data_IF_097155228577
#
_entry.id   IF_097155228577
#
_cell.length_a   1.000
_cell.length_b   1.000
_cell.length_c   1.000
_cell.angle_alpha   90.00
_cell.angle_beta   90.00
_cell.angle_gamma   90.00
#
_symmetry.space_group_name_H-M   'P 1'
#
loop_
_entity.id
_entity.type
_entity.pdbx_description
1 polymer ?
#
# COMPACT_ATOMS: atom_id res chain seq x y z
N UNK A 1 -30.17 4.46 -8.56
CA UNK A 1 -28.98 5.78 -8.58
C UNK A 1 -28.64 6.40 -7.44
N UNK A 2 -29.60 6.54 -6.23
CA UNK A 2 -29.03 7.13 -4.82
C UNK A 2 -28.94 6.73 -3.66
N UNK A 3 -29.25 5.32 -4.00
CA UNK A 3 -28.04 4.61 -3.40
C UNK A 3 -26.84 3.50 -3.36
N UNK A 4 -26.55 3.78 -4.56
CA UNK A 4 -24.73 3.64 -5.10
C UNK A 4 -24.47 4.98 -4.85
N UNK A 5 -24.63 6.63 -5.17
CA UNK A 5 -24.20 7.28 -4.80
C UNK A 5 -23.77 7.58 -3.11
N UNK A 6 -24.85 7.18 -2.12
CA UNK A 6 -24.58 7.21 -1.17
C UNK A 6 -23.56 6.15 -0.75
N UNK A 7 -23.24 5.11 -1.09
CA UNK A 7 -22.40 4.12 -0.84
C UNK A 7 -20.85 4.47 -1.02
N UNK A 8 -20.72 5.03 -2.75
CA UNK A 8 -19.45 6.06 -2.70
C UNK A 8 -19.15 6.92 -1.80
N UNK A 9 -20.48 8.06 -1.04
CA UNK A 9 -19.88 9.02 -0.25
C UNK A 9 -19.24 8.69 1.08
N UNK A 10 -19.82 7.44 1.69
CA UNK A 10 -19.85 6.83 3.14
C UNK A 10 -18.18 6.11 2.75
N UNK A 11 -17.82 6.08 1.38
CA UNK A 11 -16.63 4.95 1.25
C UNK A 11 -15.40 6.32 1.05
N UNK A 12 -15.90 7.11 0.49
CA UNK A 12 -14.92 8.54 0.28
C UNK A 12 -14.53 9.45 1.82
N UNK A 13 -15.71 9.25 2.75
CA UNK A 13 -15.59 9.86 4.10
C UNK A 13 -15.12 8.80 4.81
N UNK A 14 -14.91 7.67 5.19
CA UNK A 14 -14.35 6.92 5.57
C UNK A 14 -12.67 7.05 5.21
N UNK A 15 -12.76 7.25 3.43
CA UNK A 15 -10.79 7.28 3.30
C UNK A 15 -10.63 8.32 3.75
N UNK A 16 -11.33 9.06 3.50
CA UNK A 16 -10.34 10.48 4.05
C UNK A 16 -10.19 10.29 5.68
N UNK A 17 -11.16 9.92 6.40
CA UNK A 17 -10.85 10.02 7.90
C UNK A 17 -9.81 9.41 8.01
N UNK A 18 -9.45 8.29 7.41
CA UNK A 18 -8.40 7.10 7.18
C UNK A 18 -7.20 7.77 7.24
N UNK A 19 -6.85 8.86 6.50
CA UNK A 19 -5.90 8.87 5.71
C UNK A 19 -5.53 10.49 6.29
N UNK A 20 -6.44 11.15 7.35
CA UNK A 20 -6.52 12.52 8.25
C UNK A 20 -5.46 11.45 9.68
N UNK A 21 -6.49 10.74 9.93
CA UNK A 21 -5.31 10.27 11.17
C UNK A 21 -3.88 9.32 10.57
N UNK A 22 -3.85 9.07 9.30
CA UNK A 22 -2.35 8.92 9.29
C UNK A 22 -1.40 10.16 9.38
N UNK A 23 -1.99 11.15 8.95
CA UNK A 23 -1.32 12.38 8.59
C UNK A 23 -1.19 12.90 10.03
N UNK A 24 -1.96 12.24 10.92
CA UNK A 24 -1.82 12.59 12.33
C UNK A 24 -0.66 11.91 12.96
N UNK A 25 -0.80 10.63 13.01
CA UNK A 25 -0.06 9.32 13.09
C UNK A 25 1.58 9.86 13.06
N UNK A 26 2.09 10.37 11.53
CA UNK A 26 3.12 11.00 10.79
C UNK A 26 3.57 12.17 11.56
N UNK A 27 2.56 13.23 11.78
CA UNK A 27 2.97 14.52 12.11
C UNK A 27 3.28 14.00 13.57
N UNK A 28 3.26 13.14 14.26
CA UNK A 28 3.02 12.90 15.87
C UNK A 28 4.51 11.95 16.27
N UNK A 29 5.03 10.98 14.77
CA UNK A 29 6.36 10.55 14.48
C UNK A 29 7.23 11.77 14.20
N UNK A 30 7.39 12.61 13.41
CA UNK A 30 7.88 13.68 12.89
C UNK A 30 8.50 14.55 13.96
N UNK A 31 7.18 14.80 14.66
CA UNK A 31 7.86 15.36 16.37
C UNK A 31 8.34 14.95 17.40
N UNK A 32 8.22 13.85 17.34
CA UNK A 32 8.98 13.22 18.61
C UNK A 32 9.94 12.18 18.10
N UNK A 33 9.90 11.56 16.97
CA UNK A 33 11.12 10.84 16.53
C UNK A 33 12.56 12.30 16.12
N UNK A 34 11.92 13.72 15.96
CA UNK A 34 12.73 14.36 15.39
C UNK A 34 13.22 13.67 13.81
N UNK A 35 14.28 14.38 12.94
CA UNK A 35 14.46 14.12 11.50
C UNK A 35 15.23 12.96 11.30
N UNK A 36 16.26 12.51 12.58
CA UNK A 36 17.02 11.51 12.31
C UNK A 36 16.08 10.23 12.96
N UNK A 37 15.36 10.35 13.88
CA UNK A 37 14.59 8.89 14.28
C UNK A 37 13.56 9.00 13.37
N UNK A 38 13.03 9.99 12.75
CA UNK A 38 12.03 9.94 11.47
C UNK A 38 12.78 8.90 10.44
N UNK A 39 14.17 9.07 9.95
CA UNK A 39 14.51 8.58 8.82
C UNK A 39 14.67 7.42 9.29
N UNK A 40 15.36 7.00 10.45
CA UNK A 40 15.09 5.61 10.72
C UNK A 40 13.84 4.51 10.67
N UNK A 41 12.69 5.46 11.08
CA UNK A 41 11.58 4.75 11.28
C UNK A 41 11.15 4.50 9.63
N UNK A 42 11.37 5.54 8.67
CA UNK A 42 10.31 5.37 7.48
C UNK A 42 11.52 4.37 6.69
N UNK A 43 12.89 3.99 7.14
CA UNK A 43 13.79 3.33 6.24
C UNK A 43 13.27 2.02 6.63
N UNK A 44 13.13 1.30 8.05
CA UNK A 44 12.66 0.26 8.52
C UNK A 44 11.60 -0.51 7.84
N UNK A 45 10.44 0.82 7.46
CA UNK A 45 8.78 0.17 7.59
C UNK A 45 8.19 -0.46 6.63
N UNK A 46 9.00 -0.02 5.18
CA UNK A 46 8.90 -0.61 4.18
C UNK A 46 9.30 -2.27 4.15
N UNK A 47 9.89 -2.72 4.89
CA UNK A 47 10.62 -3.99 5.22
C UNK A 47 9.94 -4.61 6.44
N UNK A 48 9.47 -3.82 7.19
CA UNK A 48 7.99 -4.65 7.98
C UNK A 48 7.16 -4.88 7.06
N UNK A 49 6.69 -4.32 5.72
CA UNK A 49 5.64 -4.38 5.28
C UNK A 49 5.57 -5.45 4.23
N UNK A 50 6.90 -5.59 3.47
CA UNK A 50 7.48 -7.31 2.86
C UNK A 50 7.11 -8.16 3.91
N UNK A 51 7.27 -8.51 5.08
CA UNK A 51 7.08 -8.96 6.00
C UNK A 51 5.86 -9.55 6.44
N UNK A 52 4.94 -8.69 6.12
CA UNK A 52 3.22 -8.43 6.56
C UNK A 52 3.14 -9.17 5.27
N UNK A 53 3.33 -8.86 4.39
CA UNK A 53 2.76 -9.42 2.82
C UNK A 53 3.56 -10.78 2.80
N UNK A 54 4.33 -11.32 3.07
CA UNK A 54 5.07 -12.30 3.08
C UNK A 54 3.60 -13.67 3.98
N UNK A 55 4.01 -12.73 5.31
CA UNK A 55 3.08 -13.69 6.33
C UNK A 55 1.75 -13.49 6.15
N UNK A 56 0.88 -12.56 5.35
CA UNK A 56 -0.33 -12.79 4.99
C UNK A 56 -0.38 -13.70 3.90
N UNK A 57 0.35 -14.43 2.91
CA UNK A 57 0.60 -15.03 1.62
C UNK A 57 -0.31 -14.81 0.81
N UNK A 58 -1.32 -13.79 0.52
CA UNK A 58 -2.82 -12.98 0.05
C UNK A 58 -3.52 -14.45 0.39
N UNK A 59 -3.67 -14.99 1.39
CA UNK A 59 -4.45 -15.80 2.17
C UNK A 59 -6.24 -14.67 2.04
N UNK A 60 -6.28 -13.83 2.33
CA UNK A 60 -7.51 -12.97 2.50
C UNK A 60 -8.10 -12.68 0.99
N UNK A 61 -7.33 -12.94 -0.26
CA UNK A 61 -8.12 -12.73 -1.25
C UNK A 61 -8.31 -14.47 -2.17
N UNK A 62 -7.57 -15.50 -1.48
CA UNK A 62 -7.95 -16.74 -2.07
C UNK A 62 -9.04 -17.13 -1.19
N UNK A 63 -8.58 -17.20 -0.10
CA UNK A 63 -9.82 -17.53 1.22
C UNK A 63 -11.38 -16.90 0.76
N UNK A 64 -11.16 -15.88 0.44
CA UNK A 64 -12.59 -15.11 -0.18
C UNK A 64 -13.24 -15.36 -1.66
N UNK A 65 -12.46 -15.71 -2.02
CA UNK A 65 -12.84 -16.12 -3.52
C UNK A 65 -13.62 -17.54 -3.29
N UNK A 66 -12.99 -18.68 -2.09
CA UNK A 66 -13.18 -19.99 -2.54
C UNK A 66 -14.50 -19.80 -1.18
N UNK A 67 -14.74 -18.82 -0.30
CA UNK A 67 -15.84 -18.99 0.85
C UNK A 67 -17.15 -18.71 -0.26
N UNK A 68 -17.12 -17.34 -1.58
CA UNK A 68 -17.77 -16.71 -1.72
C UNK A 68 -18.53 -17.89 -2.79
N UNK A 69 -17.77 -18.22 -3.42
CA UNK A 69 -18.20 -19.30 -4.75
C UNK A 69 -18.78 -20.67 -3.91
N UNK A 70 -18.52 -20.92 -2.66
CA UNK A 70 -19.16 -22.24 -2.38
C UNK A 70 -19.79 -22.05 -1.16
N UNK A 71 -21.23 -23.24 -1.33
CA UNK A 71 -22.07 -23.29 0.26
C UNK A 71 -21.75 -23.52 1.30
N UNK A 72 -22.42 -22.82 2.11
CA UNK A 72 -22.09 -22.79 3.84
C UNK A 72 -21.63 -24.27 3.91
N UNK A 73 -22.12 -24.78 3.60
CA UNK A 73 -21.91 -26.40 4.18
C UNK A 73 -20.44 -26.85 3.57
N UNK A 74 -19.83 -26.18 3.30
CA UNK A 74 -18.12 -26.31 2.88
C UNK A 74 -17.36 -25.36 3.64
N UNK A 75 -17.63 -24.58 3.84
CA UNK A 75 -17.12 -23.39 4.87
C UNK A 75 -16.28 -23.94 5.49
N UNK A 76 -16.80 -24.72 6.96
CA UNK A 76 -16.34 -25.35 7.84
C UNK A 76 -14.86 -26.19 7.44
N UNK A 77 -14.92 -26.72 6.30
CA UNK A 77 -13.82 -27.72 5.96
C UNK A 77 -12.85 -26.87 5.14
N UNK A 78 -13.06 -25.37 4.12
CA UNK A 78 -12.27 -24.86 3.67
C UNK A 78 -11.28 -24.16 4.79
N UNK A 79 -12.04 -23.78 5.50
CA UNK A 79 -11.47 -22.88 6.83
C UNK A 79 -10.91 -23.73 7.67
N UNK A 80 -11.05 -25.20 7.92
CA UNK A 80 -9.57 -25.95 8.48
C UNK A 80 -8.64 -26.25 7.80
N UNK A 81 -8.44 -26.46 6.39
CA UNK A 81 -7.68 -26.54 5.71
C UNK A 81 -6.90 -25.25 5.59
N UNK A 82 -7.19 -24.10 5.50
CA UNK A 82 -6.51 -22.59 5.10
C UNK A 82 -5.82 -22.50 6.58
N UNK A 83 -6.72 -22.45 8.17
CA UNK A 83 -5.81 -22.85 8.78
C UNK A 83 -4.87 -23.63 8.91
N UNK A 84 -4.44 -24.83 8.50
CA UNK A 84 -3.32 -26.21 8.48
C UNK A 84 -2.82 -25.53 7.53
N UNK A 85 -2.78 -24.53 6.20
CA UNK A 85 -1.81 -24.21 5.59
C UNK A 85 -1.21 -23.11 6.18
N UNK A 86 -2.25 -22.43 6.60
CA UNK A 86 -1.20 -21.23 7.72
C UNK A 86 -0.23 -21.46 8.79
N UNK A 87 -0.90 -22.30 10.00
CA UNK A 87 0.34 -22.49 10.82
C UNK A 87 1.32 -23.70 10.27
N UNK A 88 1.56 -23.95 9.18
CA UNK A 88 2.83 -24.45 8.42
C UNK A 88 3.64 -23.16 8.32
N UNK A 89 3.20 -22.69 7.11
CA UNK A 89 3.53 -21.54 6.27
C UNK A 89 4.05 -20.95 7.44
N UNK A 90 3.26 -20.25 8.49
CA UNK A 90 3.46 -19.30 9.33
C UNK A 90 4.83 -19.76 10.39
N UNK A 91 4.49 -21.00 10.59
CA UNK A 91 6.05 -21.91 11.47
C UNK A 91 7.38 -21.68 10.68
N UNK A 92 7.26 -22.26 9.26
CA UNK A 92 8.32 -22.13 8.04
C UNK A 92 9.17 -20.79 8.41
N UNK A 93 8.02 -19.64 7.98
CA UNK A 93 8.46 -18.39 8.23
C UNK A 93 8.87 -17.90 8.92
N UNK A 94 8.07 -18.09 10.24
CA UNK A 94 9.31 -17.58 11.55
C UNK A 94 10.23 -18.49 11.74
N UNK A 95 10.47 -19.12 11.66
CA UNK A 95 11.66 -20.33 11.61
C UNK A 95 12.58 -19.66 10.72
N UNK A 96 12.46 -19.81 9.13
CA UNK A 96 13.11 -18.92 8.35
C UNK A 96 13.46 -17.23 9.19
N UNK A 97 12.80 -16.53 9.43
CA UNK A 97 12.71 -15.20 9.61
C UNK A 97 13.94 -15.38 11.06
N UNK A 98 13.72 -15.89 11.98
CA UNK A 98 14.60 -15.89 13.01
C UNK A 98 16.27 -16.20 12.94
N UNK A 99 16.38 -17.34 11.86
CA UNK A 99 17.97 -17.41 11.04
C UNK A 99 18.00 -16.63 10.55
N UNK A 100 17.14 -16.33 9.49
CA UNK A 100 18.27 -14.80 8.03
C UNK A 100 17.58 -13.44 8.94
N UNK A 101 17.34 -12.51 10.11
CA UNK A 101 17.25 -11.64 10.45
C UNK A 101 18.14 -11.14 10.82
N UNK A 102 18.73 -12.32 11.81
CA UNK A 102 20.42 -11.66 12.60
C UNK A 102 21.10 -10.98 11.45
N UNK A 103 21.22 -12.01 10.24
CA UNK A 103 22.24 -11.68 9.54
C UNK A 103 21.70 -10.47 8.29
N UNK A 104 20.58 -9.96 8.66
CA UNK A 104 20.85 -8.69 8.21
C UNK A 104 21.16 -7.55 8.77
N UNK A 105 21.69 -6.33 7.63
CA UNK A 105 22.58 -5.06 8.57
C UNK A 105 22.00 -4.21 8.93
N UNK A 106 20.58 -4.59 8.24
CA UNK A 106 19.70 -3.41 8.51
C UNK A 106 19.52 -2.83 9.79
N UNK A 107 19.26 -4.58 10.55
CA UNK A 107 18.37 -4.13 12.22
C UNK A 107 19.64 -3.93 12.77
N UNK A 108 20.86 -3.66 12.60
CA UNK A 108 22.06 -3.54 13.45
C UNK A 108 21.81 -1.57 13.51
N UNK A 109 21.11 -1.12 12.85
CA UNK A 109 21.01 0.47 13.38
C UNK A 109 19.62 0.68 14.53
N UNK A 110 18.84 -0.64 14.61
CA UNK A 110 17.86 -0.31 15.59
C UNK A 110 17.91 -1.39 16.95
N UNK A 111 17.17 -0.88 17.95
CA UNK A 111 17.36 -1.15 19.43
C UNK A 111 17.06 -2.85 19.08
N UNK A 112 17.81 -3.69 19.95
CA UNK A 112 17.70 -5.08 19.53
C UNK A 112 16.17 -5.94 19.80
N UNK A 113 15.50 -5.11 20.50
CA UNK A 113 14.13 -5.78 20.84
C UNK A 113 13.03 -5.42 19.32
N UNK A 114 13.43 -4.54 18.27
CA UNK A 114 12.98 -4.38 16.63
C UNK A 114 12.61 -5.82 16.09
N UNK A 115 13.69 -6.38 16.72
CA UNK A 115 13.96 -8.06 15.71
C UNK A 115 12.72 -9.05 16.32
N UNK A 116 12.69 -8.99 17.26
CA UNK A 116 11.77 -9.51 18.13
C UNK A 116 9.97 -9.10 18.06
N UNK A 117 9.96 -7.98 17.75
CA UNK A 117 8.64 -6.85 17.44
C UNK A 117 8.14 -8.11 16.21
N UNK A 118 9.32 -7.73 14.99
CA UNK A 118 9.24 -8.24 13.67
C UNK A 118 8.40 -9.53 13.67
N UNK A 119 9.21 -10.44 14.18
CA UNK A 119 8.88 -12.08 14.31
C UNK A 119 7.69 -12.29 15.05
N UNK A 120 7.42 -11.58 16.21
CA UNK A 120 5.77 -11.96 16.55
C UNK A 120 4.93 -10.88 15.42
N UNK A 121 4.80 -10.57 14.58
CA UNK A 121 3.96 -9.50 13.94
C UNK A 121 3.88 -11.07 12.80
N UNK A 122 5.05 -11.74 12.22
CA UNK A 122 4.39 -13.21 11.55
C UNK A 122 3.04 -13.96 11.52
N UNK A 123 3.24 -14.86 12.81
CA UNK A 123 1.80 -15.21 13.24
C UNK A 123 0.62 -14.61 12.96
N UNK A 124 0.89 -12.97 14.07
CA UNK A 124 -0.27 -12.38 14.12
C UNK A 124 -0.49 -12.27 12.70
N UNK A 125 -0.35 -11.63 11.60
CA UNK A 125 -0.34 -10.95 10.41
C UNK A 125 -1.08 -12.79 10.28
N UNK A 126 -0.27 -13.58 9.81
CA UNK A 126 -0.76 -14.88 9.02
C UNK A 126 -2.44 -15.26 9.85
N UNK A 127 -2.45 -15.35 10.90
CA UNK A 127 -3.91 -15.61 11.15
C UNK A 127 -5.13 -15.01 11.22
N UNK A 128 -4.85 -13.32 11.41
CA UNK A 128 -5.30 -12.33 10.68
C UNK A 128 -5.91 -12.11 9.42
N UNK A 129 -5.14 -12.96 8.53
CA UNK A 129 -5.11 -13.08 7.22
C UNK A 129 -6.16 -14.20 6.82
N UNK A 130 -6.46 -15.36 7.59
CA UNK A 130 -7.81 -15.86 7.87
C UNK A 130 -8.87 -15.73 8.00
N UNK A 131 -8.98 -14.92 9.12
CA UNK A 131 -9.52 -14.27 9.64
C UNK A 131 -10.97 -13.16 8.21
N UNK A 132 -9.64 -12.51 7.81
CA UNK A 132 -9.64 -11.37 6.95
C UNK A 132 -10.84 -12.32 5.58
N UNK A 133 -10.31 -13.00 5.38
CA UNK A 133 -10.82 -13.48 4.21
C UNK A 133 -11.96 -14.28 4.04
N UNK A 134 -12.08 -15.11 4.89
CA UNK A 134 -13.49 -15.01 5.39
C UNK A 134 -14.49 -14.45 5.41
N UNK A 135 -14.69 -13.17 6.36
CA UNK A 135 -15.42 -11.90 6.35
C UNK A 135 -15.71 -11.55 5.16
N UNK A 136 -14.76 -11.01 4.32
CA UNK A 136 -14.26 -10.85 2.86
C UNK A 136 -15.40 -11.46 2.10
N UNK A 137 -15.41 -13.11 2.27
CA UNK A 137 -15.85 -14.19 0.77
C UNK A 137 -17.29 -13.92 1.78
N UNK A 138 -18.13 -14.03 3.13
CA UNK A 138 -19.47 -14.01 3.78
C UNK A 138 -19.77 -12.32 3.52
N UNK A 139 -19.07 -11.50 2.81
CA UNK A 139 -19.26 -9.59 2.69
C UNK A 139 -19.36 -9.07 3.92
N UNK A 140 -18.70 -9.25 4.76
CA UNK A 140 -19.12 -9.06 6.23
C UNK A 140 -17.84 -7.51 6.05
N UNK A 141 -18.04 -6.87 5.03
CA UNK A 141 -16.89 -5.48 4.94
C UNK A 141 -17.49 -4.61 6.31
N UNK A 142 -18.10 -4.63 6.76
CA UNK A 142 -18.29 -3.87 8.44
C UNK A 142 -17.02 -4.30 9.21
N UNK A 143 -17.03 -6.01 9.37
CA UNK A 143 -15.95 -6.10 10.29
C UNK A 143 -14.33 -5.76 10.11
N UNK A 144 -14.20 -5.57 8.71
CA UNK A 144 -12.95 -5.44 8.05
C UNK A 144 -12.77 -3.88 8.33
N UNK A 145 -13.88 -3.23 7.81
CA UNK A 145 -13.78 -1.82 8.22
C UNK A 145 -13.55 -0.66 9.76
N UNK A 146 -14.28 -1.57 10.71
CA UNK A 146 -13.82 -1.56 12.19
C UNK A 146 -12.35 -1.91 12.46
N UNK A 147 -11.97 -3.19 11.87
CA UNK A 147 -10.55 -3.64 12.34
C UNK A 147 -9.72 -2.13 11.99
N UNK A 148 -9.48 -1.83 10.79
CA UNK A 148 -9.03 -1.00 10.12
C UNK A 148 -8.68 0.54 10.74
N UNK A 149 -10.17 0.56 11.25
CA UNK A 149 -10.55 2.30 11.99
C UNK A 149 -9.95 1.41 13.12
N UNK A 150 -9.95 0.78 13.99
CA UNK A 150 -9.41 0.40 15.01
C UNK A 150 -7.89 0.16 15.51
N UNK A 151 -6.95 -0.40 14.37
CA UNK A 151 -5.91 -0.49 14.23
C UNK A 151 -4.91 1.19 14.14
N UNK A 152 -5.92 2.11 13.06
CA UNK A 152 -5.43 3.53 12.91
C UNK A 152 -5.43 3.96 14.67
N UNK A 153 -6.82 4.45 15.12
CA UNK A 153 -7.02 4.59 16.33
C UNK A 153 -6.06 4.36 17.34
N UNK A 154 -5.81 2.67 17.62
CA UNK A 154 -4.59 2.19 19.02
C UNK A 154 -3.13 2.82 18.25
N UNK A 155 -3.16 2.35 17.21
CA UNK A 155 -1.65 3.55 16.85
C UNK A 155 -1.57 5.04 17.19
N UNK A 156 -2.44 5.99 16.56
CA UNK A 156 -2.70 7.09 17.54
C UNK A 156 -2.87 7.67 18.85
N UNK A 157 -3.69 6.65 19.31
CA UNK A 157 -3.44 7.09 20.76
C UNK A 157 -2.37 6.22 21.69
N UNK A 158 -2.01 5.26 21.08
CA UNK A 158 -0.67 4.65 21.73
C UNK A 158 0.43 5.69 21.30
N UNK A 159 0.99 6.29 20.44
CA UNK A 159 1.53 7.14 19.71
C UNK A 159 1.56 8.39 21.32
N UNK A 160 0.40 9.41 20.72
CA UNK A 160 -0.14 10.41 21.51
C UNK A 160 0.32 10.10 23.21
N UNK A 161 -0.17 8.97 24.03
CA UNK A 161 0.27 8.53 25.31
C UNK A 161 1.02 8.26 25.77
N UNK A 162 2.01 8.02 25.22
CA UNK A 162 3.53 7.17 25.30
C UNK A 162 4.13 8.26 25.36
N UNK A 163 4.58 9.04 24.30
CA UNK A 163 4.99 10.50 24.16
C UNK A 163 4.80 11.60 25.14
N UNK A 164 3.37 11.46 25.47
CA UNK A 164 3.11 12.63 26.60
C UNK A 164 3.51 12.13 27.62
N UNK A 165 3.29 10.97 28.42
CA UNK A 165 3.82 10.90 29.75
C UNK A 165 5.52 10.43 29.56
N UNK A 166 6.03 9.75 29.08
CA UNK A 166 7.18 9.49 28.95
C UNK A 166 8.61 9.91 27.54
N UNK A 167 9.48 10.52 28.09
CA UNK A 167 10.16 10.77 27.26
C UNK A 167 11.42 9.84 27.37
N UNK A 168 11.92 9.77 26.15
CA UNK A 168 12.28 8.77 25.20
C UNK A 168 13.55 9.23 24.26
N UNK A 169 14.99 8.07 24.30
CA UNK A 169 15.91 8.56 23.64
C UNK A 169 15.39 8.59 22.31
N UNK A 170 16.46 8.90 21.05
CA UNK A 170 16.09 8.44 19.95
C UNK A 170 16.03 6.85 19.69
N UNK A 171 16.40 6.41 20.16
CA UNK A 171 16.61 4.63 19.57
C UNK A 171 15.40 3.99 20.59
N UNK A 172 14.90 4.50 21.59
CA UNK A 172 14.03 4.01 22.07
C UNK A 172 12.53 4.54 21.60
N UNK A 173 12.30 6.24 21.13
CA UNK A 173 11.49 6.47 20.98
C UNK A 173 11.03 5.56 19.09
N UNK A 174 11.95 5.26 18.36
CA UNK A 174 12.02 4.54 17.23
C UNK A 174 11.36 3.09 17.28
N UNK A 175 11.95 2.28 18.46
CA UNK A 175 11.39 0.83 19.17
C UNK A 175 9.81 1.01 19.47
N UNK A 176 9.26 2.43 20.36
CA UNK A 176 7.99 2.75 20.56
C UNK A 176 7.11 2.61 19.01
N UNK A 177 7.62 3.87 18.62
CA UNK A 177 6.80 3.49 17.42
C UNK A 177 6.58 2.19 16.31
N UNK A 178 7.74 1.30 16.03
CA UNK A 178 7.67 0.45 15.66
C UNK A 178 6.34 -0.55 16.70
N UNK A 179 6.11 -0.54 18.08
CA UNK A 179 5.80 -0.96 19.10
C UNK A 179 4.34 -0.62 19.19
N UNK A 180 4.08 0.33 18.75
CA UNK A 180 2.87 0.93 18.96
C UNK A 180 1.98 0.01 17.57
N UNK A 181 3.00 0.41 16.01
CA UNK A 181 2.41 -0.16 15.15
C UNK A 181 1.89 -1.45 15.29
N UNK A 182 3.26 -2.47 15.71
CA UNK A 182 3.21 -3.66 16.10
C UNK A 182 1.90 -4.03 16.80
N UNK A 183 2.07 -3.18 18.03
CA UNK A 183 0.54 -3.19 19.33
C UNK A 183 -0.60 -3.27 18.72
N UNK A 184 -1.04 -1.98 17.59
CA UNK A 184 -2.30 -2.23 16.99
C UNK A 184 -2.68 -3.27 16.27
N UNK A 185 -1.51 -4.07 15.41
CA UNK A 185 -1.99 -5.07 14.86
C UNK A 185 -2.34 -6.58 15.68
N UNK A 186 -1.50 -6.26 17.15
CA UNK A 186 -1.78 -7.06 17.69
C UNK A 186 -3.75 -7.07 18.48
N UNK A 187 -4.05 -5.78 18.50
CA UNK A 187 -5.72 -5.68 18.99
C UNK A 187 -6.29 -6.06 17.94
N UNK A 188 -5.77 -5.82 16.41
CA UNK A 188 -6.85 -5.90 15.11
C UNK A 188 -6.90 -7.55 15.16
N UNK A 189 -5.78 -8.42 15.67
CA UNK A 189 -5.65 -9.64 15.56
C UNK A 189 -6.62 -9.78 16.71
N UNK A 190 -6.69 -10.16 17.98
CA UNK A 190 -7.33 -10.21 18.81
C UNK A 190 -8.93 -10.00 18.94
N UNK A 191 -9.25 -9.14 17.61
CA UNK A 191 -11.15 -8.56 17.33
C UNK A 191 -11.28 -9.17 16.30
N UNK A 192 -10.47 -9.54 15.45
CA UNK A 192 -10.79 -10.62 14.35
C UNK A 192 -10.87 -12.09 14.50
N UNK A 193 -9.66 -12.00 15.55
CA UNK A 193 -10.07 -13.72 15.59
C UNK A 193 -11.20 -13.91 17.09
N UNK A 194 -11.43 -13.20 17.82
CA UNK A 194 -12.95 -13.11 18.51
C UNK A 194 -13.81 -13.51 17.49
N UNK A 195 -14.18 -12.02 16.72
CA UNK A 195 -15.18 -12.60 15.57
C UNK A 195 -15.30 -13.81 15.14
N UNK A 196 -13.92 -14.23 14.53
CA UNK A 196 -14.42 -15.50 13.67
C UNK A 196 -14.64 -16.49 15.03
N UNK A 197 -13.88 -16.71 15.49
CA UNK A 197 -13.98 -17.72 16.53
C UNK A 197 -15.76 -17.80 16.82
N UNK A 198 -16.22 -17.08 17.33
CA UNK A 198 -17.84 -16.67 17.28
C UNK A 198 -18.47 -17.69 16.13
N UNK A 199 -18.02 -16.98 14.78
CA UNK A 199 -18.67 -17.20 14.01
C UNK A 199 -18.47 -19.03 13.11
N UNK A 200 -16.89 -19.22 13.77
CA UNK A 200 -16.62 -20.50 13.05
C UNK A 200 -17.45 -21.63 14.59
N UNK A 201 -17.72 -21.42 15.53
CA UNK A 201 -18.72 -22.18 16.52
C UNK A 201 -19.71 -22.24 16.04
N UNK A 202 -20.58 -21.09 15.25
CA UNK A 202 -21.89 -21.05 14.21
C UNK A 202 -22.02 -22.27 13.72
N UNK A 203 -20.73 -21.97 12.66
CA UNK A 203 -20.46 -23.06 11.27
C UNK A 203 -20.57 -24.61 11.65
N UNK A 204 -19.75 -25.01 13.11
CA UNK A 204 -19.99 -26.53 13.89
C UNK A 204 -21.16 -26.62 13.75
N UNK A 205 -22.56 -26.04 13.98
CA UNK A 205 -23.52 -26.07 14.05
C UNK A 205 -24.30 -26.57 12.78
N UNK A 206 -24.10 -26.41 12.01
CA UNK A 206 -24.62 -26.23 10.16
C UNK A 206 -24.25 -27.70 9.86
N UNK A 207 -24.85 -28.71 8.93
CA UNK A 207 -24.18 -29.06 8.26
C UNK A 207 -23.38 -28.96 7.68
N UNK A 208 -22.35 -30.44 7.39
CA UNK A 208 -20.76 -30.32 6.79
C UNK A 208 -20.90 -31.52 6.22
N UNK A 209 -20.25 -31.00 4.91
CA UNK A 209 -19.74 -31.57 4.15
C UNK A 209 -18.32 -31.25 3.83
N UNK A 210 -17.65 -32.68 3.20
CA UNK A 210 -15.92 -32.69 3.24
C UNK A 210 -15.85 -32.91 1.53
N UNK A 211 -14.49 -31.65 1.78
CA UNK A 211 -13.79 -31.79 0.17
C UNK A 211 -12.47 -32.32 0.58
N UNK A 212 -12.03 -32.67 -0.48
CA UNK A 212 -10.64 -33.69 -0.45
C UNK A 212 -10.00 -32.40 -0.11
N UNK A 213 -8.94 -32.82 0.45
CA UNK A 213 -7.83 -31.75 0.96
C UNK A 213 -7.18 -30.71 -0.04
N UNK A 214 -6.38 -31.71 -1.28
CA UNK A 214 -6.15 -31.61 -2.23
C UNK A 214 -6.39 -30.74 -3.45
N UNK A 215 -7.88 -30.97 -3.05
CA UNK A 215 -8.86 -29.89 -4.38
C UNK A 215 -8.82 -28.46 -3.41
N UNK A 216 -9.06 -28.52 -2.23
CA UNK A 216 -9.07 -26.91 -1.48
C UNK A 216 -7.57 -26.45 -1.00
N UNK A 217 -6.77 -27.23 -1.38
CA UNK A 217 -5.31 -26.95 -1.33
C UNK A 217 -4.47 -26.23 -2.64
N UNK A 218 -5.30 -26.68 -3.84
CA UNK A 218 -4.84 -26.75 -4.81
C UNK A 218 -5.16 -25.28 -5.42
N UNK A 219 -6.58 -24.92 -4.75
CA UNK A 219 -7.66 -23.61 -5.07
C UNK A 219 -6.90 -22.48 -4.68
N UNK A 220 -6.73 -22.86 -3.38
CA UNK A 220 -6.21 -21.79 -2.36
C UNK A 220 -4.74 -21.26 -3.08
N UNK A 221 -4.03 -22.70 -2.91
CA UNK A 221 -2.70 -21.97 -3.57
C UNK A 221 -2.76 -21.47 -5.34
N UNK A 222 -3.71 -21.40 -6.10
CA UNK A 222 -4.07 -21.43 -7.67
C UNK A 222 -4.04 -19.43 -7.81
N UNK A 223 -4.52 -19.04 -6.32
CA UNK A 223 -4.65 -18.07 -6.44
C UNK A 223 -3.72 -17.27 -5.53
N UNK A 224 -3.51 -17.73 -4.20
CA UNK A 224 -2.37 -17.55 -3.04
C UNK A 224 -1.18 -17.13 -4.07
N UNK A 225 -0.46 -17.82 -4.74
CA UNK A 225 0.94 -17.87 -5.27
C UNK A 225 0.98 -16.82 -6.64
N UNK A 226 0.09 -16.42 -7.34
CA UNK A 226 0.08 -15.58 -8.14
C UNK A 226 -0.07 -14.47 -8.05
N UNK A 227 -1.24 -14.35 -6.90
CA UNK A 227 -1.42 -13.13 -6.29
C UNK A 227 -0.16 -12.32 -5.39
N UNK A 228 0.32 -13.36 -4.65
CA UNK A 228 1.26 -13.11 -3.39
C UNK A 228 2.69 -12.62 -4.63
N UNK A 229 3.28 -13.31 -5.55
CA UNK A 229 4.09 -13.15 -6.18
C UNK A 229 3.91 -11.54 -6.94
N UNK A 230 2.70 -10.70 -7.61
CA UNK A 230 2.61 -9.64 -8.45
C UNK A 230 2.80 -8.59 -7.19
N UNK A 231 2.20 -8.81 -5.94
CA UNK A 231 2.47 -8.04 -5.11
C UNK A 231 3.69 -8.06 -4.30
N UNK A 232 4.57 -9.23 -4.27
CA UNK A 232 6.27 -9.27 -3.77
C UNK A 232 7.31 -8.55 -4.13
N UNK A 233 6.94 -7.99 -5.85
CA UNK A 233 7.93 -7.24 -6.92
C UNK A 233 7.66 -5.74 -6.22
N UNK A 234 6.42 -5.30 -6.10
CA UNK A 234 5.73 -3.53 -5.51
C UNK A 234 6.79 -3.40 -4.06
N UNK A 235 6.31 -4.71 -3.21
CA UNK A 235 7.02 -4.66 -1.70
C UNK A 235 8.21 -4.93 -1.29
N UNK A 236 9.10 -5.75 -2.59
CA UNK A 236 10.74 -6.24 -2.20
C UNK A 236 11.22 -4.44 -3.34
N UNK A 237 10.37 -3.47 -3.84
CA UNK A 237 11.25 -2.42 -4.61
C UNK A 237 11.20 -1.53 -3.40
N UNK A 238 9.65 -1.22 -2.55
CA UNK A 238 9.95 -0.33 -1.45
C UNK A 238 10.61 -0.33 -0.69
N UNK A 239 10.98 -2.07 -0.23
CA UNK A 239 12.06 -2.49 0.80
C UNK A 239 13.31 -1.74 0.44
N UNK A 240 13.83 -2.02 -1.15
CA UNK A 240 15.23 -1.41 -0.68
C UNK A 240 15.19 0.34 -1.83
N UNK A 241 14.32 0.68 -1.52
CA UNK A 241 14.16 2.40 -2.07
C UNK A 241 15.10 3.17 -1.08
N UNK A 242 14.66 2.43 0.37
CA UNK A 242 15.49 3.28 1.36
C UNK A 242 16.87 3.54 1.29
N UNK A 243 17.46 1.99 1.07
CA UNK A 243 18.63 1.67 0.73
C UNK A 243 19.39 2.38 -0.60
N UNK A 244 18.52 2.18 -1.59
CA UNK A 244 19.19 2.69 -2.46
C UNK A 244 19.15 4.31 -2.68
N UNK A 245 18.18 4.91 -2.08
CA UNK A 245 18.04 6.94 -1.90
C UNK A 245 19.43 6.78 -1.06
N UNK A 246 19.77 5.98 0.31
CA UNK A 246 20.49 6.44 0.98
C UNK A 246 21.90 6.17 0.63
N UNK A 247 22.25 4.98 0.22
CA UNK A 247 23.54 4.56 -0.46
C UNK A 247 23.91 6.14 -1.37
N UNK A 248 23.12 6.35 -2.25
CA UNK A 248 23.38 7.12 -3.49
C UNK A 248 24.09 9.04 -2.84
N UNK A 249 23.02 8.63 -1.67
CA UNK A 249 23.50 10.33 -0.70
C UNK A 249 24.64 9.93 -0.26
N UNK A 250 25.03 9.12 -0.17
CA UNK A 250 26.26 8.86 0.85
C UNK A 250 27.27 8.95 0.04
N UNK A 251 27.53 7.77 -1.15
CA UNK A 251 28.17 8.43 -2.18
C UNK A 251 28.20 9.96 -2.51
N UNK A 252 27.62 10.91 -2.62
CA UNK A 252 27.72 12.00 -3.07
C UNK A 252 28.64 12.97 -1.61
N UNK A 253 28.80 12.46 -1.01
CA UNK A 253 29.90 13.14 0.10
C UNK A 253 28.90 13.47 1.56
N UNK A 254 27.31 13.14 1.54
CA UNK A 254 26.63 12.99 3.06
C UNK A 254 27.15 12.43 4.02
N UNK A 255 27.03 12.84 4.64
CA UNK A 255 27.21 11.77 6.67
C UNK A 255 25.79 10.57 5.99
N UNK A 256 25.92 9.54 6.59
CA UNK A 256 25.06 8.30 6.64
C UNK A 256 23.35 9.06 7.72
N UNK A 257 24.03 9.68 8.84
CA UNK A 257 22.95 10.18 9.68
C UNK A 257 22.60 11.58 8.57
N UNK A 258 23.10 12.49 8.13
CA UNK A 258 22.27 13.64 7.27
C UNK A 258 21.14 12.80 6.08
N UNK A 259 21.95 12.03 5.05
CA UNK A 259 21.42 11.44 3.98
C UNK A 259 19.90 10.40 5.15
N UNK A 260 20.12 9.82 5.98
CA UNK A 260 18.53 9.39 6.97
C UNK A 260 17.47 10.24 7.24
N UNK A 261 18.46 11.67 7.98
CA UNK A 261 17.28 12.90 7.99
C UNK A 261 16.77 13.50 6.47
N UNK A 262 17.47 13.31 5.71
CA UNK A 262 16.36 13.79 4.70
C UNK A 262 15.81 13.00 3.75
N UNK A 263 15.90 11.53 3.83
CA UNK A 263 15.24 10.44 3.65
C UNK A 263 14.21 10.67 4.41
N UNK A 264 13.98 10.98 5.85
CA UNK A 264 13.17 10.97 6.46
C UNK A 264 12.00 11.82 6.63
N UNK A 265 12.87 13.45 5.97
CA UNK A 265 11.86 15.03 5.75
C UNK A 265 10.99 13.98 4.48
N UNK A 266 11.78 13.40 3.36
CA UNK A 266 11.13 13.34 1.79
C UNK A 266 9.94 12.49 2.57
N UNK A 267 10.20 11.28 2.93
CA UNK A 267 8.98 10.53 3.08
C UNK A 267 8.22 10.60 4.46
N UNK A 268 8.46 11.00 5.18
CA UNK A 268 7.91 10.86 6.38
C UNK A 268 6.66 12.33 6.83
N UNK A 269 7.44 13.25 5.42
CA UNK A 269 6.73 14.98 5.87
C UNK A 269 5.84 15.02 4.51
N UNK A 270 6.67 15.17 3.17
CA UNK A 270 6.47 15.66 1.91
C UNK A 270 5.51 14.63 1.31
N UNK A 271 6.17 13.40 1.48
CA UNK A 271 5.14 12.18 0.91
C UNK A 271 3.68 11.77 1.72
N UNK A 272 3.72 12.36 2.86
CA UNK A 272 2.65 11.58 3.74
C UNK A 272 1.56 13.40 3.34
N UNK A 273 2.23 14.71 2.74
CA UNK A 273 1.31 15.41 2.85
C UNK A 273 0.90 14.82 1.62
N UNK A 274 1.86 14.82 0.74
CA UNK A 274 1.32 14.87 -0.72
C UNK A 274 0.23 13.64 -1.36
N UNK A 275 0.14 13.06 -0.70
CA UNK A 275 -0.30 11.77 -0.60
C UNK A 275 -1.59 11.87 0.11
N UNK A 276 -2.37 12.57 0.84
CA UNK A 276 -3.28 12.60 1.59
C UNK A 276 -4.97 12.98 0.25
N UNK A 277 -4.26 13.77 -0.32
CA UNK A 277 -5.44 13.83 -1.41
C UNK A 277 -5.65 11.97 -2.23
N UNK A 278 -4.54 11.04 -1.74
CA UNK A 278 -5.05 10.34 -2.48
C UNK A 278 -6.48 9.33 -2.17
N UNK A 279 -6.88 9.49 -0.90
CA UNK A 279 -8.22 8.57 -0.96
C UNK A 279 -9.00 8.86 -1.89
N UNK A 280 -9.26 10.05 -2.61
CA UNK A 280 -9.86 10.08 -3.70
C UNK A 280 -9.62 9.01 -4.83
N UNK A 281 -8.35 9.05 -5.38
CA UNK A 281 -8.12 8.08 -6.47
C UNK A 281 -8.18 6.86 -5.81
N UNK A 282 -8.04 6.32 -4.56
CA UNK A 282 -8.27 4.96 -3.86
C UNK A 282 -10.23 4.68 -4.21
N UNK A 283 -10.74 5.91 -3.61
CA UNK A 283 -12.01 5.22 -3.73
C UNK A 283 -12.78 5.49 -5.23
N UNK A 284 -12.03 6.20 -6.22
CA UNK A 284 -12.24 5.67 -8.03
C UNK A 284 -12.03 4.61 -8.12
N UNK A 285 -10.65 4.11 -7.56
CA UNK A 285 -10.40 2.71 -7.90
C UNK A 285 -11.29 1.61 -7.51
N UNK A 286 -11.89 1.84 -6.78
CA UNK A 286 -13.15 0.56 -5.64
C UNK A 286 -13.96 0.52 -6.78
N UNK A 287 -14.59 1.46 -6.97
CA UNK A 287 -15.48 1.60 -8.22
C UNK A 287 -15.73 1.27 -9.62
N UNK A 288 -14.54 2.09 -10.13
CA UNK A 288 -13.89 1.53 -11.71
C UNK A 288 -13.34 0.61 -11.63
N UNK A 289 -13.18 -0.57 -11.05
CA UNK A 289 -12.51 -1.82 -11.92
C UNK A 289 -14.32 -2.62 -12.10
N UNK A 290 -14.80 -2.73 -11.22
CA UNK A 290 -16.26 -3.97 -11.77
C UNK A 290 -16.65 -2.68 -12.95
N UNK A 291 -16.71 -1.22 -12.84
CA UNK A 291 -17.81 -0.94 -13.76
C UNK A 291 -17.52 -0.56 -15.18
N UNK A 292 -15.54 -1.04 -15.40
CA UNK A 292 -14.96 -1.02 -16.57
C UNK A 292 -15.01 -2.38 -16.93
N UNK A 293 -14.80 -3.61 -15.68
CA UNK A 293 -14.96 -4.87 -16.46
C UNK A 293 -16.31 -5.25 -16.85
N UNK A 294 -17.27 -4.55 -16.41
CA UNK A 294 -18.92 -5.06 -17.10
C UNK A 294 -18.82 -4.35 -18.34
N UNK A 295 -18.39 -3.02 -18.64
CA UNK A 295 -18.65 -2.41 -19.90
C UNK A 295 -17.81 -2.86 -20.99
N UNK A 296 -16.46 -3.23 -20.66
CA UNK A 296 -15.86 -4.05 -21.88
C UNK A 296 -16.21 -5.68 -22.15
N UNK A 297 -16.94 -6.29 -20.96
CA UNK A 297 -17.62 -7.56 -21.27
C UNK A 297 -19.12 -7.53 -22.11
N UNK A 298 -19.72 -5.88 -22.16
CA UNK A 298 -20.52 -5.24 -22.92
C UNK A 298 -20.01 -5.35 -24.41
N UNK A 299 -18.74 -5.05 -24.91
CA UNK A 299 -18.35 -4.37 -25.88
C UNK A 299 -18.76 -2.75 -26.02
N UNK A 300 -18.47 -2.84 -25.42
CA UNK A 300 -19.16 -0.73 -25.41
C UNK A 300 -18.02 0.12 -25.26
N UNK A 301 -17.16 0.51 -25.70
CA UNK A 301 -15.94 0.40 -26.14
C UNK A 301 -15.76 2.65 -26.18
N UNK A 302 -17.43 2.68 -27.04
CA UNK A 302 -17.64 4.33 -26.82
C UNK A 302 -18.01 4.38 -25.03
N UNK A 303 -18.81 3.92 -24.59
CA UNK A 303 -19.04 4.10 -22.97
C UNK A 303 -17.83 3.86 -22.07
N UNK A 304 -16.59 3.20 -22.45
CA UNK A 304 -15.39 2.87 -21.68
C UNK A 304 -14.60 4.60 -22.30
N UNK A 305 -14.58 4.87 -23.69
CA UNK A 305 -14.22 6.30 -23.33
C UNK A 305 -14.47 7.26 -22.69
N UNK A 306 -15.68 7.56 -22.69
CA UNK A 306 -16.76 8.71 -21.95
C UNK A 306 -16.41 8.01 -20.04
N UNK A 307 -16.48 6.75 -20.05
CA UNK A 307 -15.80 7.16 -18.40
C UNK A 307 -14.42 7.45 -18.39
N UNK A 308 -13.33 7.05 -19.11
CA UNK A 308 -11.66 7.31 -19.03
C UNK A 308 -11.96 8.61 -19.24
N UNK A 309 -12.49 9.54 -20.31
CA UNK A 309 -12.76 11.26 -20.01
C UNK A 309 -12.80 11.69 -19.15
N UNK A 310 -13.75 10.91 -18.37
CA UNK A 310 -14.55 11.70 -17.39
C UNK A 310 -13.68 11.74 -15.78
N UNK A 311 -13.10 10.11 -15.68
CA UNK A 311 -12.03 9.93 -14.78
C UNK A 311 -10.57 10.98 -14.52
N UNK A 312 -10.36 11.09 -16.52
CA UNK A 312 -8.71 11.84 -16.48
C UNK A 312 -9.16 13.28 -15.95
N UNK A 313 -10.83 14.00 -16.50
CA UNK A 313 -11.14 14.84 -16.36
C UNK A 313 -11.36 15.57 -14.12
N UNK A 314 -11.85 14.69 -14.16
CA UNK A 314 -12.10 14.86 -12.44
C UNK A 314 -10.83 14.74 -11.84
N UNK A 315 -9.99 13.50 -12.01
CA UNK A 315 -8.42 13.34 -11.52
C UNK A 315 -7.63 14.80 -12.03
N UNK A 316 -7.80 15.65 -13.04
CA UNK A 316 -7.13 16.86 -13.49
C UNK A 316 -7.34 17.55 -12.61
N UNK A 317 -9.12 17.97 -12.48
CA UNK A 317 -9.09 19.26 -11.42
C UNK A 317 -9.03 19.16 -9.66
N UNK A 318 -9.06 17.57 -9.25
CA UNK A 318 -8.47 17.77 -8.19
C UNK A 318 -6.97 17.55 -7.77
N UNK A 319 -5.89 17.19 -8.46
CA UNK A 319 -5.17 16.86 -9.11
C UNK A 319 -4.08 17.78 -8.81
N UNK A 320 -4.70 18.07 -9.80
CA UNK A 320 -4.25 20.34 -10.45
C UNK A 320 -4.39 21.28 -8.61
N UNK A 321 -5.79 20.97 -8.86
CA UNK A 321 -6.02 21.91 -7.06
C UNK A 321 -5.16 21.49 -6.28
N UNK A 322 -5.12 20.36 -5.80
CA UNK A 322 -4.18 19.14 -4.48
C UNK A 322 -2.54 20.03 -5.09
N UNK A 323 -1.86 20.08 -5.96
CA UNK A 323 -0.85 20.11 -6.34
C UNK A 323 -0.40 21.65 -6.21
N UNK A 324 -0.87 22.73 -6.52
CA UNK A 324 -1.31 24.18 -6.23
C UNK A 324 -1.73 24.36 -4.74
N UNK A 325 -1.96 23.98 -4.02
CA UNK A 325 -2.46 24.01 -2.60
C UNK A 325 -0.72 23.30 -2.01
N UNK A 326 0.00 22.29 -2.76
CA UNK A 326 1.23 21.93 -1.72
C UNK A 326 2.51 22.70 -2.23
N UNK A 327 2.16 22.94 -3.53
CA UNK A 327 3.41 24.47 -4.12
C UNK A 327 3.09 25.54 -3.66
N UNK A 328 1.69 26.14 -3.37
CA UNK A 328 1.86 27.91 -2.44
C UNK A 328 1.69 27.52 -1.32
N UNK A 329 1.34 26.41 -0.43
CA UNK A 329 1.26 26.39 0.84
C UNK A 329 2.33 25.38 1.76
N UNK A 330 3.40 24.78 0.74
CA UNK A 330 3.83 23.96 1.47
C UNK A 330 4.70 24.64 2.75
N UNK A 331 5.60 25.82 2.43
CA UNK A 331 6.14 25.66 4.28
C UNK A 331 5.00 25.49 5.68
N UNK A 332 3.86 26.17 5.13
CA UNK A 332 2.53 26.19 6.19
C UNK A 332 2.34 24.85 6.38
N UNK A 333 2.38 23.71 5.43
CA UNK A 333 1.55 22.37 6.05
C UNK A 333 2.91 21.76 6.33
N UNK A 334 4.08 21.62 5.96
CA UNK A 334 5.40 21.25 6.85
C UNK A 334 5.62 21.54 8.14
N UNK A 335 5.42 22.85 8.33
CA UNK A 335 5.48 23.04 9.54
C UNK A 335 4.86 22.56 10.95
N UNK A 336 3.40 22.26 10.18
CA UNK A 336 3.37 20.81 11.15
C UNK A 336 3.49 19.87 11.76
N UNK A 337 4.85 19.34 11.14
CA UNK A 337 5.38 18.32 11.22
C UNK A 337 6.38 18.97 11.90
N UNK A 338 7.85 19.36 11.21
CA UNK A 338 8.93 20.61 11.20
C UNK A 338 8.79 22.26 11.37
N UNK A 339 9.63 22.72 12.34
CA UNK A 339 10.23 24.08 11.69
C UNK A 339 11.30 23.88 11.22
N UNK A 340 11.36 23.41 9.60
CA UNK A 340 12.43 23.67 9.00
C UNK A 340 11.98 23.97 7.66
N UNK A 341 12.26 24.38 6.94
CA UNK A 341 12.66 24.50 5.47
C UNK A 341 12.61 23.31 4.35
N UNK A 342 13.41 22.69 4.24
CA UNK A 342 13.69 21.15 3.97
C UNK A 342 12.55 20.36 3.24
N UNK A 343 11.86 20.10 4.12
CA UNK A 343 10.60 19.26 3.86
C UNK A 343 9.60 19.86 2.68
N UNK A 344 9.83 21.50 2.96
CA UNK A 344 8.87 22.13 2.03
C UNK A 344 9.03 22.33 0.42
N UNK A 345 10.58 22.19 0.70
CA UNK A 345 11.20 22.80 -1.04
C UNK A 345 10.84 20.88 -1.63
N UNK A 346 11.06 19.73 -0.50
CA UNK A 346 10.89 18.37 -1.19
C UNK A 346 9.39 18.51 -1.44
N UNK A 347 8.21 18.87 -0.73
CA UNK A 347 6.99 18.90 -1.40
C UNK A 347 6.58 20.02 -2.90
N UNK A 348 7.93 20.68 -2.61
CA UNK A 348 7.06 21.70 -3.77
C UNK A 348 7.80 20.80 -5.32
N UNK A 349 9.01 20.60 -4.85
CA UNK A 349 9.85 19.98 -5.87
C UNK A 349 8.69 18.58 -6.73
N UNK A 350 8.34 17.85 -5.84
CA UNK A 350 7.32 16.63 -6.22
C UNK A 350 6.07 16.72 -6.67
N UNK A 351 6.36 17.75 -7.24
CA UNK A 351 4.35 18.49 -7.64
C UNK A 351 4.38 17.70 -9.19
N UNK A 352 5.06 17.17 -9.67
CA UNK A 352 4.82 16.23 -10.93
C UNK A 352 4.76 14.64 -10.29
N UNK A 353 5.53 14.32 -9.65
CA UNK A 353 5.33 12.67 -8.63
C UNK A 353 3.65 12.78 -8.51
N UNK A 354 2.94 13.90 -7.30
CA UNK A 354 2.03 13.68 -6.80
C UNK A 354 0.93 13.84 -7.75
N UNK A 355 1.06 14.70 -9.00
CA UNK A 355 0.23 14.70 -10.37
C UNK A 355 -0.22 13.91 -10.99
N UNK A 356 1.05 12.91 -11.33
CA UNK A 356 1.08 12.01 -12.18
C UNK A 356 0.56 10.31 -11.29
N UNK A 357 0.65 10.72 -9.56
CA UNK A 357 0.42 9.84 -9.22
C UNK A 357 -1.07 9.28 -9.08
N UNK A 358 -1.75 10.75 -9.35
CA UNK A 358 -3.05 10.49 -8.94
C UNK A 358 -3.53 9.86 -10.22
N UNK A 359 -3.32 9.78 -11.31
CA UNK A 359 -3.82 9.63 -12.58
C UNK A 359 -3.33 7.90 -12.42
N UNK A 360 -2.44 7.73 -11.88
CA UNK A 360 -1.89 6.18 -12.15
C UNK A 360 -2.97 5.22 -10.97
N UNK A 361 -3.92 5.70 -9.89
CA UNK A 361 -4.27 4.51 -9.37
C UNK A 361 -6.10 4.72 -10.53
N UNK A 362 -6.93 5.43 -10.79
CA UNK A 362 -7.90 5.08 -11.66
C UNK A 362 -7.62 4.75 -13.23
N UNK A 363 -6.28 5.02 -13.50
CA UNK A 363 -5.34 4.03 -14.91
C UNK A 363 -5.74 2.67 -14.49
N UNK A 364 -4.57 2.42 -13.59
CA UNK A 364 -4.62 1.26 -12.63
C UNK A 364 -5.78 0.12 -13.04
N UNK A 365 -7.01 0.92 -12.26
CA UNK A 365 -8.34 0.49 -12.17
C UNK A 365 -9.14 -0.01 -13.98
N UNK A 366 -8.63 0.81 -14.93
CA UNK A 366 -8.96 0.88 -16.06
C UNK A 366 -7.80 -0.71 -16.72
N UNK A 367 -7.22 -0.80 -16.13
CA UNK A 367 -5.82 -1.70 -16.83
C UNK A 367 -6.55 -3.14 -16.09
N UNK A 368 -6.84 -3.21 -15.29
CA UNK A 368 -7.51 -4.15 -14.03
C UNK A 368 -8.85 -4.50 -14.75
N UNK A 369 -9.89 -3.76 -15.02
CA UNK A 369 -10.97 -3.82 -15.93
C UNK A 369 -10.79 -4.52 -17.14
N UNK A 370 -9.88 -3.92 -17.22
CA UNK A 370 -9.66 -4.53 -19.22
C UNK A 370 -9.09 -6.10 -19.59
N UNK A 371 -8.60 -6.23 -18.18
CA UNK A 371 -7.65 -7.78 -17.96
C UNK A 371 -6.22 -8.13 -18.63
N UNK A 372 -5.68 -6.54 -18.20
CA UNK A 372 -4.26 -6.36 -18.47
C UNK A 372 -3.27 -5.92 -17.38
N UNK A 373 -3.45 -7.09 -16.46
CA UNK A 373 -2.58 -7.46 -15.41
C UNK A 373 -1.11 -7.15 -15.97
N UNK A 374 -0.70 -8.31 -16.28
CA UNK A 374 0.74 -8.64 -17.08
C UNK A 374 0.71 -7.14 -17.66
N UNK A 375 0.23 -6.42 -18.48
CA UNK A 375 0.94 -5.15 -19.03
C UNK A 375 1.18 -3.55 -17.83
N UNK A 376 0.09 -4.16 -17.10
CA UNK A 376 0.46 -3.20 -15.60
C UNK A 376 1.59 -3.57 -14.77
N UNK A 377 1.80 -5.23 -14.87
CA UNK A 377 3.16 -5.27 -13.91
C UNK A 377 4.73 -4.86 -14.85
N UNK A 378 4.30 -5.21 -16.43
CA UNK A 378 5.32 -4.52 -16.98
C UNK A 378 5.62 -3.22 -16.55
N UNK A 379 5.03 -2.57 -16.76
CA UNK A 379 5.30 -0.95 -16.43
C UNK A 379 5.44 -0.67 -15.01
N UNK A 380 4.80 -0.86 -14.30
CA UNK A 380 5.73 -0.80 -12.82
C UNK A 380 6.84 -1.42 -12.96
N UNK A 381 7.62 -2.54 -13.46
CA UNK A 381 8.77 -3.23 -13.35
C UNK A 381 10.03 -1.77 -14.14
N UNK A 382 9.54 -1.50 -15.43
CA UNK A 382 10.29 -0.30 -16.12
C UNK A 382 10.80 0.69 -15.57
N UNK A 383 9.32 1.31 -15.30
CA UNK A 383 9.51 2.98 -14.67
C UNK A 383 9.88 2.68 -13.06
N UNK A 384 10.31 1.34 -12.71
CA UNK A 384 11.09 1.10 -11.11
C UNK A 384 12.44 1.03 -11.49
N UNK A 385 12.88 0.53 -12.67
CA UNK A 385 14.12 0.08 -12.84
C UNK A 385 14.53 1.70 -13.39
N UNK A 386 13.88 2.43 -13.68
CA UNK A 386 14.07 3.65 -14.91
C UNK A 386 14.59 4.50 -13.79
N UNK A 387 13.70 4.69 -12.69
CA UNK A 387 13.70 5.81 -11.37
C UNK A 387 14.71 5.41 -10.83
N UNK A 388 14.73 4.20 -10.32
CA UNK A 388 16.22 3.31 -9.28
C UNK A 388 17.66 3.93 -10.12
N UNK A 389 17.89 3.81 -11.64
CA UNK A 389 18.78 3.90 -12.24
C UNK A 389 19.13 5.18 -12.79
N UNK A 390 18.16 6.47 -12.58
CA UNK A 390 18.39 7.58 -12.54
C UNK A 390 18.31 8.22 -10.97
N UNK A 391 18.38 7.79 -9.79
CA UNK A 391 18.67 8.14 -8.57
C UNK A 391 19.76 7.59 -8.54
N UNK A 392 20.16 6.64 -8.96
CA UNK A 392 21.40 5.55 -8.31
C UNK A 392 23.01 6.81 -9.15
N UNK A 393 22.02 7.29 -10.59
CA UNK A 393 22.97 8.28 -11.21
C UNK A 393 23.04 9.86 -10.32
N UNK A 394 22.11 10.15 -10.03
CA UNK A 394 22.07 11.43 -10.01
C UNK A 394 22.29 11.92 -8.51
N UNK A 395 21.79 11.35 -7.98
CA UNK A 395 21.82 11.48 -6.84
C UNK A 395 22.99 11.57 -5.81
N UNK A 396 24.31 10.46 -6.42
CA UNK A 396 25.21 9.89 -6.02
C UNK A 396 25.96 11.29 -6.32
N UNK A 397 25.77 12.20 -7.44
CA UNK A 397 26.83 13.08 -7.31
C UNK A 397 26.46 14.42 -6.84
N UNK A 398 27.65 14.88 -6.09
CA UNK A 398 27.36 16.39 -5.45
C UNK A 398 26.85 17.50 -5.50
N UNK A 399 26.37 17.57 -6.78
CA UNK A 399 25.54 18.79 -7.38
C UNK A 399 24.06 18.69 -7.11
N UNK A 400 23.49 17.10 -7.12
CA UNK A 400 22.49 17.01 -7.32
C UNK A 400 21.65 16.20 -6.23
N UNK A 401 22.32 15.50 -5.72
CA UNK A 401 21.83 14.86 -4.03
C UNK A 401 20.38 14.51 -4.01
N UNK A 402 19.55 14.96 -3.39
CA UNK A 402 18.11 15.06 -2.77
C UNK A 402 17.47 15.40 -4.25
N UNK A 403 17.84 16.72 -4.93
CA UNK A 403 17.29 16.95 -5.95
C UNK A 403 17.65 15.78 -7.49
N UNK A 404 18.71 15.36 -7.63
CA UNK A 404 18.81 13.70 -8.21
C UNK A 404 17.65 12.76 -7.71
N UNK A 405 17.40 12.59 -6.50
CA UNK A 405 16.20 11.53 -5.56
C UNK A 405 15.16 12.09 -6.51
N UNK A 406 14.71 13.22 -6.41
CA UNK A 406 13.00 13.86 -6.55
C UNK A 406 13.17 13.57 -8.00
N UNK A 407 14.02 13.70 -8.88
CA UNK A 407 13.91 13.56 -10.05
C UNK A 407 13.68 12.53 -10.68
N UNK A 408 14.46 11.37 -10.16
CA UNK A 408 13.96 10.10 -10.44
C UNK A 408 12.71 9.53 -9.95
N UNK A 409 12.57 10.22 -9.01
CA UNK A 409 10.89 9.79 -8.77
C UNK A 409 9.76 10.55 -9.72
N UNK A 410 10.33 12.26 -9.72
CA UNK A 410 9.11 12.24 -11.11
C UNK A 410 9.06 11.45 -12.45
N UNK A 411 10.46 11.52 -12.70
CA UNK A 411 10.88 10.41 -13.87
C UNK A 411 10.05 9.08 -14.05
N UNK A 412 9.84 8.26 -13.29
CA UNK A 412 9.20 7.02 -12.63
C UNK A 412 7.93 7.23 -12.86
N UNK A 413 7.13 8.33 -11.73
CA UNK A 413 5.67 8.29 -12.24
C UNK A 413 5.45 8.97 -13.55
N UNK A 414 5.85 10.40 -14.03
CA UNK A 414 5.28 10.36 -15.52
C UNK A 414 5.48 9.38 -16.19
N UNK A 415 6.58 8.25 -15.99
CA UNK A 415 6.79 7.22 -17.00
C UNK A 415 5.73 6.10 -16.84
N UNK A 416 5.32 6.00 -15.73
CA UNK A 416 4.19 4.66 -15.22
C UNK A 416 3.14 5.53 -15.59
N UNK A 417 2.80 6.73 -15.41
CA UNK A 417 1.39 7.02 -16.05
C UNK A 417 1.14 7.11 -17.70
N UNK A 418 2.50 7.34 -17.91
CA UNK A 418 2.00 7.69 -19.73
C UNK A 418 1.88 5.88 -20.55
N UNK A 419 3.01 5.24 -19.74
CA UNK A 419 2.86 3.49 -20.34
C UNK A 419 1.30 2.97 -19.47
N UNK A 420 0.92 3.29 -18.69
CA UNK A 420 -1.13 3.06 -18.54
C UNK A 420 -1.50 3.88 -19.06
N UNK A 421 -1.46 5.07 -19.52
CA UNK A 421 -2.41 5.96 -20.38
C UNK A 421 -1.92 5.32 -22.00
N UNK A 422 -0.93 4.99 -22.66
CA UNK A 422 -0.70 4.64 -23.70
C UNK A 422 -1.47 3.17 -24.40
N UNK A 423 -1.70 2.20 -23.25
CA UNK A 423 -1.45 0.76 -23.28
C UNK A 423 -3.34 0.96 -23.08
N UNK A 424 -4.11 1.79 -22.25
CA UNK A 424 -5.29 2.10 -22.06
C UNK A 424 -5.84 2.17 -23.59
N UNK A 425 -5.26 3.42 -24.12
CA UNK A 425 -5.89 3.85 -25.53
C UNK A 425 -5.65 3.09 -26.52
N UNK A 426 -4.42 2.68 -26.26
CA UNK A 426 -4.54 1.20 -27.37
C UNK A 426 -5.42 0.08 -27.71
N UNK A 427 -5.86 -0.64 -26.09
CA UNK A 427 -6.94 -1.48 -26.33
C UNK A 427 -8.41 -0.84 -26.22
N UNK A 428 -8.65 0.26 -26.20
CA UNK A 428 -10.03 0.60 -26.16
C UNK A 428 -10.05 1.64 -27.73
N UNK A 429 -8.72 1.52 -28.76
CA UNK A 429 -8.91 1.77 -29.90
C UNK A 429 -9.39 3.42 -30.23
N UNK A 430 -8.49 4.44 -28.61
CA UNK A 430 -8.78 5.54 -29.21
C UNK A 430 -7.65 6.82 -29.21
N UNK A 431 -7.56 7.54 -29.91
CA UNK A 431 -6.09 8.35 -29.89
C UNK A 431 -6.14 9.10 -28.64
N UNK A 432 -4.73 9.66 -29.04
CA UNK A 432 -4.04 9.64 -27.97
C UNK A 432 -4.74 11.15 -27.00
N UNK A 433 -5.31 11.71 -27.97
CA UNK A 433 -5.96 12.67 -27.89
C UNK A 433 -7.43 12.44 -27.20
N UNK A 434 -8.11 11.54 -26.94
CA UNK A 434 -9.13 10.95 -26.60
C UNK A 434 -10.37 11.37 -27.91
N UNK A 435 -9.49 11.67 -29.21
CA UNK A 435 -10.86 12.16 -29.90
C UNK A 435 -10.83 11.63 -31.54
N UNK A 436 -12.46 11.11 -31.04
CA UNK A 436 -12.62 9.31 -32.28
C UNK A 436 -11.79 8.43 -31.94
N UNK A 437 -12.29 7.72 -32.68
CA UNK A 437 -11.53 6.22 -32.82
C UNK A 437 -10.28 5.86 -33.59
N UNK A 438 -9.29 5.28 -33.45
CA UNK A 438 -8.47 4.77 -34.84
C UNK A 438 -9.04 3.54 -35.44
N UNK A 439 -9.24 3.60 -36.47
CA UNK A 439 -9.97 3.11 -37.44
C UNK A 439 -8.53 1.67 -37.84
N UNK A 440 -8.68 0.73 -36.77
CA UNK A 440 -7.85 -0.36 -37.41
C UNK A 440 -8.01 -0.84 -38.54
N UNK A 441 -7.30 -0.68 -39.40
CA UNK A 441 -7.30 -1.03 -40.51
C UNK A 441 -6.42 -2.55 -41.17
N UNK A 442 -6.23 -3.23 -39.76
CA UNK A 442 -5.63 -4.27 -39.45
C UNK A 442 -6.11 -5.46 -38.58
N UNK A 443 -6.92 -5.86 -39.39
CA UNK A 443 -7.59 -7.64 -38.66
C UNK A 443 -8.81 -8.16 -39.42
N UNK A 444 -9.06 -8.19 -40.77
CA UNK A 444 -9.29 -9.40 -41.70
C UNK A 444 -9.07 -10.56 -41.44
#
# INVERSE_FOLDING_TARGET
>A
MAIYYKGIFFLAVAAFLGEGIEVLVNMILARELGPHGLGLYMSILPSIFLIVLLSSFELPVSISKFIAEREDRYHRNILHHAITITIVFSAVLFLAATVIIPFIPVFDKYHPYVRWLVLILIPIISFTSVARGYFMGKQQMGKIAVSNFLRKTIQLSGLFLLFRFFAFDTAESVLIAIGTFIGSEIVVFLYLIYMFIIQFQQLKRQPFSNMKRKIVQKNLMAVSIPTTGLRLFSAFTGAIQPFIIKAALVRSGLSDTLATEQFGMLMGVAISIGFFPGFIAHSLMVVLIPAVSKTHAEGDYQRLQKMLQQVMKLTFVYGVASVAIFYFFAPELTSLFFKSETPALFLQLLWPFFLFHFFIMPMQAFLFGLNLLKETFIHIIWSTIISFSIILLLAAMPEWRMNGVIIGMNTGAVLLALMHYLTICKKIGVSIFMKGFIQNTTER
#
